data_IF_740368620290
#
_entry.id   IF_740368620290
#
_cell.length_a   1.000
_cell.length_b   1.000
_cell.length_c   1.000
_cell.angle_alpha   90.00
_cell.angle_beta   90.00
_cell.angle_gamma   90.00
#
_symmetry.space_group_name_H-M   'P 1'
#
loop_
_entity.id
_entity.type
_entity.pdbx_description
1 polymer ?
#
# COMPACT_ATOMS: atom_id res chain seq x y z
N UNK A 1 29.53 -18.68 -6.17
CA UNK A 1 28.99 -18.60 -5.38
C UNK A 1 27.33 -18.44 -5.86
N UNK A 2 26.55 -19.07 -5.21
CA UNK A 2 25.43 -19.73 -5.72
C UNK A 2 24.97 -20.05 -3.95
N UNK A 3 23.13 -19.65 -3.71
CA UNK A 3 22.92 -19.81 -2.79
C UNK A 3 22.54 -18.37 -1.88
N UNK A 4 22.20 -17.40 -1.71
CA UNK A 4 21.38 -16.71 -1.29
C UNK A 4 20.33 -15.95 -1.74
N UNK A 5 19.75 -16.76 -2.25
CA UNK A 5 18.24 -16.11 -2.61
C UNK A 5 17.15 -16.60 -1.20
N UNK A 6 17.60 -16.68 -0.18
CA UNK A 6 16.74 -16.60 0.76
C UNK A 6 15.46 -15.76 1.14
N UNK A 7 14.38 -16.58 1.05
CA UNK A 7 12.90 -16.24 1.41
C UNK A 7 12.07 -14.81 0.84
N UNK A 8 11.79 -14.90 -0.32
CA UNK A 8 10.37 -14.89 -0.94
C UNK A 8 10.24 -16.36 -1.08
N UNK A 9 8.68 -16.61 -0.11
CA UNK A 9 8.22 -17.75 -0.48
C UNK A 9 7.54 -17.90 -1.94
N UNK A 10 7.56 -18.85 -2.94
CA UNK A 10 6.92 -19.30 -3.88
C UNK A 10 5.44 -19.15 -3.50
N UNK A 11 4.62 -17.88 -3.47
CA UNK A 11 3.12 -17.84 -3.26
C UNK A 11 2.90 -17.53 -4.72
N UNK A 12 2.73 -18.34 -5.34
CA UNK A 12 1.72 -18.62 -6.53
C UNK A 12 0.42 -18.05 -6.94
N UNK A 13 0.36 -16.44 -6.02
CA UNK A 13 -0.90 -15.79 -6.22
C UNK A 13 -1.49 -15.80 -7.17
N UNK A 14 -1.82 -16.77 -7.76
CA UNK A 14 -3.43 -16.52 -8.74
C UNK A 14 -4.34 -15.66 -7.84
N UNK A 15 -4.03 -14.45 -7.57
CA UNK A 15 -5.44 -13.82 -7.50
C UNK A 15 -6.42 -13.48 -8.58
N UNK A 16 -7.18 -14.48 -8.84
CA UNK A 16 -8.41 -14.19 -9.80
C UNK A 16 -9.22 -13.02 -9.18
N UNK A 17 -9.00 -12.05 -9.35
CA UNK A 17 -9.76 -10.42 -9.01
C UNK A 17 -10.91 -10.84 -10.24
N UNK A 18 -11.72 -11.82 -10.48
CA UNK A 18 -13.03 -12.10 -10.85
C UNK A 18 -13.98 -11.04 -9.76
N UNK A 19 -14.49 -9.69 -10.49
CA UNK A 19 -15.22 -9.07 -9.87
C UNK A 19 -16.69 -9.86 -9.49
N UNK A 20 -16.48 -10.99 -9.01
CA UNK A 20 -17.78 -11.66 -8.86
C UNK A 20 -18.01 -12.11 -7.28
N UNK A 21 -19.17 -11.33 -6.61
CA UNK A 21 -19.84 -11.93 -5.58
C UNK A 21 -19.03 -13.05 -4.45
N UNK A 22 -18.21 -11.91 -3.22
CA UNK A 22 -17.70 -12.40 -2.41
C UNK A 22 -19.10 -13.14 -1.99
N UNK A 23 -18.74 -14.31 -1.78
CA UNK A 23 -20.18 -14.66 -0.94
C UNK A 23 -20.16 -14.70 0.91
N UNK A 24 -20.80 -14.07 1.37
CA UNK A 24 -21.35 -13.98 2.81
C UNK A 24 -21.26 -15.34 3.40
N UNK A 25 -20.31 -15.30 4.22
CA UNK A 25 -20.67 -16.57 5.30
C UNK A 25 -21.39 -16.05 6.53
N UNK A 26 -22.20 -17.11 6.76
CA UNK A 26 -23.28 -16.85 7.78
C UNK A 26 -23.06 -17.17 9.21
N UNK A 27 -22.60 -15.80 10.12
CA UNK A 27 -22.28 -16.10 11.44
C UNK A 27 -20.66 -15.86 11.65
N UNK A 28 -20.39 -14.18 11.98
CA UNK A 28 -19.42 -13.61 13.23
C UNK A 28 -19.55 -12.22 13.00
N UNK A 29 -18.93 -11.75 14.29
CA UNK A 29 -19.40 -11.31 14.69
C UNK A 29 -20.17 -9.12 14.14
N UNK A 30 -21.07 -8.96 13.54
CA UNK A 30 -21.35 -7.93 12.91
C UNK A 30 -20.37 -6.46 14.02
N UNK A 31 -19.32 -6.06 13.43
CA UNK A 31 -18.75 -4.88 13.49
C UNK A 31 -19.28 -3.70 12.83
N UNK A 32 -20.00 -2.39 13.81
CA UNK A 32 -20.53 -1.23 13.02
C UNK A 32 -19.45 -0.88 11.50
N UNK A 33 -18.22 -1.33 11.51
CA UNK A 33 -17.10 -1.13 10.72
C UNK A 33 -16.66 -2.22 9.66
N UNK A 34 -17.27 -2.94 9.16
CA UNK A 34 -17.81 -4.00 8.21
C UNK A 34 -18.71 -4.49 7.55
N UNK A 35 -18.92 -4.16 6.51
CA UNK A 35 -20.27 -4.19 5.68
C UNK A 35 -20.60 -5.72 5.47
N UNK A 36 -19.41 -6.39 5.24
CA UNK A 36 -19.22 -7.88 4.75
C UNK A 36 -17.82 -8.28 4.98
N UNK A 37 -17.44 -9.81 5.54
CA UNK A 37 -16.16 -10.38 5.87
C UNK A 37 -16.13 -10.79 4.25
N UNK A 38 -14.71 -10.37 3.82
CA UNK A 38 -14.21 -11.36 3.23
C UNK A 38 -13.09 -12.74 3.35
N UNK A 39 -14.26 -13.37 3.40
CA UNK A 39 -13.57 -15.00 3.92
C UNK A 39 -12.50 -15.60 2.41
N UNK A 40 -12.47 -14.97 1.43
CA UNK A 40 -11.70 -15.35 0.26
C UNK A 40 -9.83 -16.06 0.99
N UNK A 41 -10.38 -17.05 0.46
CA UNK A 41 -8.31 -17.84 1.13
C UNK A 41 -7.51 -16.88 1.10
N UNK A 42 -7.45 -16.72 -0.37
CA UNK A 42 -6.02 -16.29 -1.06
C UNK A 42 -5.61 -14.78 -0.27
N UNK A 43 -6.73 -13.72 -0.19
CA UNK A 43 -6.53 -12.52 0.27
C UNK A 43 -6.62 -12.35 2.07
N UNK A 44 -6.80 -13.61 2.47
CA UNK A 44 -6.58 -13.59 4.07
C UNK A 44 -4.91 -14.37 4.00
N UNK A 45 -4.74 -15.05 3.15
CA UNK A 45 -3.30 -15.65 3.79
C UNK A 45 -2.35 -14.70 3.19
N UNK A 46 -2.42 -13.72 1.96
CA UNK A 46 -1.36 -12.46 1.99
C UNK A 46 -1.90 -11.14 3.22
N UNK A 47 -2.51 -11.27 3.67
CA UNK A 47 -2.91 -10.03 5.11
C UNK A 47 -2.37 -11.03 5.88
N UNK A 48 -2.56 -12.65 6.60
CA UNK A 48 -2.10 -13.10 7.37
C UNK A 48 -0.49 -12.80 7.56
N UNK A 49 -0.38 -13.41 6.28
CA UNK A 49 1.24 -13.55 6.17
C UNK A 49 2.30 -12.29 6.22
N UNK A 50 1.58 -10.93 5.98
CA UNK A 50 2.44 -9.22 5.95
C UNK A 50 1.80 -8.97 7.99
N UNK A 51 0.65 -9.37 7.97
CA UNK A 51 0.10 -9.19 9.22
C UNK A 51 0.71 -10.04 10.69
N UNK A 52 0.92 -10.94 10.68
CA UNK A 52 1.08 -11.88 11.37
C UNK A 52 2.36 -12.18 11.56
N UNK A 53 2.63 -13.12 10.51
CA UNK A 53 3.98 -13.95 10.05
C UNK A 53 5.10 -12.39 9.82
N UNK A 54 4.91 -11.99 9.35
CA UNK A 54 6.29 -10.59 9.37
C UNK A 54 6.19 -10.09 10.60
N UNK A 55 4.91 -10.15 11.44
CA UNK A 55 5.21 -9.60 12.26
C UNK A 55 6.10 -10.15 13.73
N UNK A 56 5.66 -11.28 13.26
CA UNK A 56 6.30 -12.23 14.12
C UNK A 56 8.03 -12.61 14.07
N UNK A 57 8.07 -12.38 13.14
CA UNK A 57 9.84 -12.09 12.64
C UNK A 57 10.30 -11.38 13.10
N UNK A 58 9.79 -10.32 12.45
CA UNK A 58 10.83 -8.88 13.28
C UNK A 58 10.76 -8.52 14.76
N UNK A 59 9.48 -9.02 15.43
CA UNK A 59 9.77 -9.38 17.04
C UNK A 59 10.88 -10.45 17.00
N UNK A 60 10.96 -11.63 16.59
CA UNK A 60 12.29 -12.16 17.10
C UNK A 60 13.75 -11.72 16.40
N UNK A 61 13.44 -11.19 15.30
CA UNK A 61 14.75 -9.49 15.37
C UNK A 61 14.44 -8.75 16.28
N UNK A 62 13.82 -8.82 17.41
CA UNK A 62 14.21 -7.17 18.29
C UNK A 62 13.84 -6.15 17.47
N UNK A 63 13.01 -6.12 15.99
CA UNK A 63 12.60 -4.73 15.55
C UNK A 63 11.30 -4.83 15.28
N UNK A 64 10.63 -3.38 15.72
CA UNK A 64 10.93 -2.92 16.60
C UNK A 64 11.29 -3.00 17.82
N UNK A 65 11.13 -2.51 18.98
CA UNK A 65 11.33 -2.71 20.45
C UNK A 65 10.47 -3.06 21.03
N UNK A 66 10.86 -3.92 21.87
CA UNK A 66 9.97 -5.09 22.57
C UNK A 66 8.67 -4.36 23.35
N UNK A 67 8.99 -2.74 23.45
CA UNK A 67 7.22 -2.56 24.13
C UNK A 67 6.64 -1.73 22.66
N UNK A 68 7.12 -1.77 22.17
CA UNK A 68 6.17 -1.72 20.36
C UNK A 68 5.36 -2.84 20.21
N UNK A 69 5.90 -3.97 20.31
CA UNK A 69 5.32 -5.88 20.46
C UNK A 69 4.23 -5.77 21.15
N UNK A 70 4.69 -5.28 22.69
CA UNK A 70 3.53 -5.42 23.46
C UNK A 70 2.16 -4.76 23.78
N UNK A 71 2.49 -2.89 23.50
CA UNK A 71 1.58 -2.48 23.00
C UNK A 71 0.74 -3.31 21.84
N UNK A 72 0.99 -3.73 21.12
CA UNK A 72 0.44 -4.18 19.77
C UNK A 72 0.00 -5.57 20.07
N UNK A 73 0.28 -6.74 20.79
CA UNK A 73 -0.14 -8.21 21.58
C UNK A 73 -1.79 -8.74 21.21
N UNK A 74 -2.35 -7.79 21.35
CA UNK A 74 -3.92 -8.22 21.19
C UNK A 74 -4.26 -7.33 19.65
N UNK A 75 -3.75 -6.84 18.66
CA UNK A 75 -4.13 -6.32 17.51
C UNK A 75 -4.42 -7.57 16.97
N UNK A 76 -5.78 -7.81 16.29
CA UNK A 76 -5.99 -8.34 15.01
C UNK A 76 -6.65 -7.93 13.76
N UNK A 77 -6.59 -8.80 12.54
CA UNK A 77 -7.01 -8.13 11.27
C UNK A 77 -8.15 -8.69 10.94
N UNK A 78 -8.94 -7.97 10.16
CA UNK A 78 -10.10 -8.55 9.41
C UNK A 78 -10.30 -8.13 8.14
N UNK A 79 -10.53 -8.45 6.83
CA UNK A 79 -10.72 -8.44 5.73
C UNK A 79 -12.02 -7.86 5.60
N UNK A 80 -12.37 -7.04 4.69
CA UNK A 80 -13.65 -6.45 4.53
C UNK A 80 -13.99 -6.11 3.13
N UNK A 81 -15.43 -6.39 2.73
CA UNK A 81 -15.53 -5.85 1.16
C UNK A 81 -16.09 -4.11 1.78
N UNK A 82 -15.31 -3.51 2.35
CA UNK A 82 -15.58 -2.38 3.14
C UNK A 82 -16.48 -1.10 2.11
N UNK A 83 -17.87 -0.69 2.60
CA UNK A 83 -18.66 0.38 2.07
C UNK A 83 -18.06 1.72 1.21
N UNK A 84 -17.29 0.99 0.25
CA UNK A 84 -16.42 2.52 -0.70
C UNK A 84 -15.67 3.38 -0.04
N UNK A 85 -14.55 3.03 1.38
CA UNK A 85 -13.43 3.89 1.99
C UNK A 85 -12.50 3.88 1.52
N UNK A 86 -11.87 3.05 0.60
CA UNK A 86 -10.79 2.32 -0.10
C UNK A 86 -9.42 2.66 1.09
N UNK A 87 -9.38 2.37 2.28
CA UNK A 87 -8.31 2.29 3.34
C UNK A 87 -8.66 0.83 3.86
N UNK A 88 -7.06 1.02 4.62
CA UNK A 88 -6.98 0.21 6.02
C UNK A 88 -6.95 1.06 7.20
N UNK A 89 -7.76 0.96 8.53
CA UNK A 89 -8.10 1.83 9.48
C UNK A 89 -7.83 1.20 10.99
N UNK A 90 -7.57 1.68 11.79
CA UNK A 90 -7.59 0.41 13.13
C UNK A 90 -9.03 0.83 13.88
N UNK A 91 -9.46 -0.08 13.76
CA UNK A 91 -11.27 -0.07 14.94
C UNK A 91 -10.97 -0.72 15.98
N UNK A 92 -11.01 -0.02 17.51
CA UNK A 92 -10.92 -0.86 18.53
C UNK A 92 -9.68 -1.49 18.58
N UNK A 93 -9.41 -2.76 18.68
CA UNK A 93 -8.10 -3.53 18.36
C UNK A 93 -8.28 -4.36 17.37
N UNK A 94 -8.94 -3.85 16.52
CA UNK A 94 -8.70 -4.60 14.89
C UNK A 94 -8.44 -3.63 13.76
N UNK A 95 -7.49 -4.48 12.63
CA UNK A 95 -7.08 -3.68 11.67
C UNK A 95 -7.86 -4.23 10.89
N UNK A 96 -8.64 -3.31 9.99
CA UNK A 96 -9.60 -3.57 9.16
C UNK A 96 -9.03 -3.25 7.58
N UNK A 97 -8.80 -3.85 6.71
CA UNK A 97 -8.37 -3.92 5.59
C UNK A 97 -9.57 -4.33 4.43
N UNK A 98 -9.39 -2.93 3.40
CA UNK A 98 -10.62 -2.91 2.47
C UNK A 98 -10.15 -3.58 1.29
N UNK A 99 -10.87 -4.81 1.18
CA UNK A 99 -10.77 -5.90 0.36
C UNK A 99 -10.15 -4.77 -1.23
N UNK A 100 -11.37 -4.02 -1.65
CA UNK A 100 -11.19 -2.86 -2.82
C UNK A 100 -9.98 -2.42 -3.04
N UNK A 101 -9.31 -2.23 -1.86
CA UNK A 101 -8.10 -1.35 -1.74
C UNK A 101 -6.93 -2.28 -1.93
N UNK A 102 -6.96 -3.50 -1.08
CA UNK A 102 -6.22 -4.38 -1.41
C UNK A 102 -6.26 -4.98 -3.09
N UNK A 103 -7.07 -5.17 -3.73
CA UNK A 103 -6.95 -5.47 -4.92
C UNK A 103 -6.88 -4.02 -5.98
N UNK A 104 -7.10 -3.22 -5.53
CA UNK A 104 -6.30 -2.00 -6.57
C UNK A 104 -4.70 -1.72 -6.07
N UNK A 105 -3.97 -2.08 -4.96
CA UNK A 105 -3.07 -1.84 -5.07
C UNK A 105 -2.19 -2.94 -5.55
N UNK A 106 -2.71 -4.17 -5.58
CA UNK A 106 -2.37 -5.39 -6.60
C UNK A 106 -2.59 -5.00 -8.16
N UNK A 107 -3.55 -3.76 -8.45
CA UNK A 107 -3.53 -3.80 -10.03
C UNK A 107 -2.69 -2.97 -10.07
N UNK A 108 -2.52 -1.77 -9.24
CA UNK A 108 -1.15 -0.52 -9.41
C UNK A 108 -0.09 -1.14 -9.32
N UNK A 109 0.60 -2.53 -8.62
CA UNK A 109 1.73 -2.88 -8.83
C UNK A 109 2.02 -3.68 -10.09
N UNK A 110 1.01 -3.99 -10.46
CA UNK A 110 0.81 -5.09 -11.77
C UNK A 110 1.26 -3.35 -13.12
N UNK A 111 0.38 -2.46 -13.03
CA UNK A 111 0.65 -1.33 -13.69
C UNK A 111 1.90 -0.50 -14.05
N UNK A 112 2.50 -0.90 -12.89
CA UNK A 112 3.84 -0.24 -12.62
C UNK A 112 5.14 -1.10 -13.22
N UNK A 113 5.15 -2.55 -13.00
CA UNK A 113 6.07 -3.36 -13.58
C UNK A 113 6.02 -3.82 -15.07
N UNK A 114 4.29 -3.51 -15.56
CA UNK A 114 3.98 -3.94 -16.49
C UNK A 114 4.08 -2.44 -17.66
N UNK A 115 4.35 -1.69 -16.84
CA UNK A 115 4.75 0.09 -17.62
C UNK A 115 6.38 0.19 -18.43
N UNK A 116 7.11 -0.53 -17.09
CA UNK A 116 8.14 -0.70 -17.13
C UNK A 116 8.82 -1.92 -18.46
N UNK A 117 8.45 -2.55 -18.46
CA UNK A 117 8.50 -4.18 -19.54
C UNK A 117 8.43 -3.73 -21.25
N UNK A 118 6.82 -2.68 -21.00
CA UNK A 118 6.62 -1.97 -22.67
C UNK A 118 8.07 -0.99 -22.98
N UNK A 119 8.43 -0.05 -21.82
CA UNK A 119 9.18 0.87 -22.76
C UNK A 119 9.36 1.77 -21.20
N UNK A 120 10.53 2.31 -21.07
CA UNK A 120 11.38 3.20 -20.52
C UNK A 120 10.95 4.43 -20.12
N UNK A 121 10.60 4.85 -21.41
CA UNK A 121 10.23 6.36 -22.02
C UNK A 121 8.53 6.52 -21.04
N UNK A 122 7.87 5.23 -21.37
CA UNK A 122 6.41 5.49 -21.02
C UNK A 122 6.17 4.57 -19.99
N UNK A 123 7.17 4.49 -19.29
CA UNK A 123 6.87 3.39 -17.99
C UNK A 123 5.74 3.71 -16.74
N UNK A 124 5.42 4.73 -17.24
CA UNK A 124 4.26 5.52 -15.84
C UNK A 124 2.81 5.10 -16.80
N UNK A 125 2.75 5.24 -18.03
CA UNK A 125 1.72 5.44 -18.92
C UNK A 125 0.09 4.32 -18.34
N UNK A 126 0.67 3.25 -18.20
CA UNK A 126 -0.31 2.40 -17.88
C UNK A 126 -0.66 2.28 -16.38
N UNK A 127 0.34 2.30 -15.34
CA UNK A 127 -0.14 3.02 -13.96
C UNK A 127 -1.42 4.24 -14.13
N UNK A 128 -0.62 5.33 -14.75
CA UNK A 128 -1.65 6.64 -14.91
C UNK A 128 -3.30 6.85 -15.41
N UNK A 129 -3.17 5.41 -16.46
CA UNK A 129 -4.33 5.41 -17.00
C UNK A 129 -4.99 4.34 -16.16
N UNK A 130 -4.62 3.42 -15.45
CA UNK A 130 -5.32 2.66 -14.20
C UNK A 130 -5.83 3.69 -13.00
N UNK A 131 -5.16 4.84 -12.49
CA UNK A 131 -5.30 5.74 -11.82
C UNK A 131 -6.32 6.87 -12.12
N UNK A 132 -6.54 7.31 -13.50
CA UNK A 132 -7.54 7.94 -13.43
C UNK A 132 -8.76 7.43 -14.32
N UNK A 133 -8.89 6.13 -14.56
CA UNK A 133 -10.09 4.78 -14.47
C UNK A 133 -10.21 4.94 -13.24
N UNK A 134 -9.79 4.48 -12.06
CA UNK A 134 -10.73 4.61 -11.02
C UNK A 134 -10.68 5.86 -10.62
N UNK A 135 -10.40 6.74 -10.14
CA UNK A 135 -10.35 7.94 -10.35
C UNK A 135 -11.87 8.79 -10.66
N UNK A 136 -11.94 8.29 -12.19
CA UNK A 136 -13.73 9.01 -13.18
C UNK A 136 -15.00 7.59 -12.50
N UNK A 137 -14.14 6.51 -12.45
CA UNK A 137 -15.67 5.27 -12.33
C UNK A 137 -15.83 4.88 -10.72
N UNK A 138 -14.89 4.93 -10.27
CA UNK A 138 -14.61 4.59 -8.54
C UNK A 138 -13.79 3.55 -8.70
N UNK A 139 -14.54 2.74 -7.76
CA UNK A 139 -14.13 1.00 -7.19
C UNK A 139 -14.48 0.25 -8.43
N UNK A 140 -15.86 0.21 -8.42
CA UNK A 140 -16.20 -0.65 -9.31
C UNK A 140 -16.08 -0.41 -11.26
N UNK A 141 -14.95 -0.49 -11.21
CA UNK A 141 -14.24 -0.06 -12.64
C UNK A 141 -15.01 -1.08 -13.14
N UNK A 142 -15.58 -0.58 -14.58
CA UNK A 142 -16.88 -1.39 -15.07
C UNK A 142 -16.53 -2.59 -15.94
N UNK A 143 -14.29 -2.67 -16.55
CA UNK A 143 -14.06 -3.41 -17.32
C UNK A 143 -13.38 -4.20 -16.19
N UNK A 144 -13.01 -3.41 -14.95
CA UNK A 144 -12.25 -4.36 -13.65
C UNK A 144 -10.57 -3.62 -14.46
N UNK A 145 -10.04 -3.65 -13.25
CA UNK A 145 -8.53 -3.18 -12.76
C UNK A 145 -7.24 -4.17 -14.57
N UNK A 146 -7.87 -5.58 -14.73
CA UNK A 146 -6.95 -5.98 -15.69
C UNK A 146 -6.99 -5.56 -17.02
N UNK A 147 -8.49 -5.53 -17.25
CA UNK A 147 -8.82 -5.04 -18.60
C UNK A 147 -8.37 -3.84 -18.73
N UNK A 148 -8.12 -2.30 -18.30
CA UNK A 148 -7.81 -1.39 -18.39
C UNK A 148 -6.18 -1.51 -18.58
N UNK A 149 -5.34 -2.76 -18.40
CA UNK A 149 -4.28 -2.78 -18.20
C UNK A 149 -3.82 -3.52 -19.49
N UNK A 150 -4.89 -4.24 -19.94
CA UNK A 150 -4.49 -5.02 -20.76
C UNK A 150 -4.51 -4.00 -22.39
N UNK A 151 -5.93 -3.08 -21.91
CA UNK A 151 -6.16 -1.95 -23.21
C UNK A 151 -5.20 -1.33 -23.22
N UNK A 152 -4.57 -0.36 -22.28
CA UNK A 152 -3.89 0.71 -22.21
C UNK A 152 -2.04 -0.26 -22.85
N UNK A 153 -1.69 -1.25 -22.38
CA UNK A 153 -0.81 -2.05 -22.93
C UNK A 153 -0.60 -2.24 -24.71
N UNK A 154 -1.47 -2.78 -25.09
CA UNK A 154 -2.31 -2.97 -26.78
C UNK A 154 -1.86 -1.67 -27.54
N UNK A 155 -2.39 -0.50 -26.78
CA UNK A 155 -2.17 0.79 -27.16
C UNK A 155 -0.60 1.51 -27.20
N UNK A 156 -0.25 0.98 -26.38
CA UNK A 156 1.35 1.31 -26.15
C UNK A 156 2.35 -0.05 -27.52
N UNK A 157 1.58 -0.86 -27.77
CA UNK A 157 2.11 -1.48 -29.04
C UNK A 157 2.31 -2.77 -28.59
N UNK A 158 2.33 -3.63 -27.21
CA UNK A 158 2.31 -4.92 -26.94
C UNK A 158 1.23 -5.77 -27.73
N UNK A 159 1.38 -6.35 -28.48
CA UNK A 159 0.47 -7.39 -28.75
C UNK A 159 0.20 -8.50 -27.90
N UNK A 160 -1.16 -9.25 -27.68
CA UNK A 160 -1.72 -9.98 -27.05
C UNK A 160 -0.24 -11.32 -26.71
N UNK A 161 0.17 -11.89 -27.73
CA UNK A 161 1.16 -12.60 -27.12
C UNK A 161 2.24 -12.02 -27.00
N UNK A 162 2.75 -10.66 -26.83
CA UNK A 162 4.01 -10.21 -25.91
C UNK A 162 3.19 -10.50 -24.74
N UNK A 163 2.03 -9.91 -24.58
CA UNK A 163 1.54 -9.38 -22.64
C UNK A 163 1.39 -10.67 -22.01
N UNK A 164 0.76 -11.86 -22.99
CA UNK A 164 1.09 -13.14 -22.04
C UNK A 164 2.57 -13.72 -21.80
N UNK A 165 3.49 -13.58 -23.03
CA UNK A 165 5.00 -13.60 -22.24
C UNK A 165 5.67 -12.96 -20.91
N UNK A 166 4.63 -11.55 -20.72
CA UNK A 166 5.58 -10.87 -19.74
C UNK A 166 4.60 -11.33 -18.22
N UNK A 167 3.34 -12.07 -18.59
CA UNK A 167 2.89 -12.60 -17.62
C UNK A 167 3.18 -13.87 -16.87
N UNK A 168 3.61 -14.58 -17.95
CA UNK A 168 4.13 -16.10 -18.01
C UNK A 168 5.87 -15.64 -17.34
N UNK A 169 6.27 -14.55 -17.43
CA UNK A 169 7.59 -13.99 -17.12
C UNK A 169 7.90 -14.14 -15.04
N UNK A 170 8.71 -15.13 -14.56
CA UNK A 170 8.52 -15.36 -13.08
C UNK A 170 9.84 -14.06 -12.41
N UNK A 171 10.16 -13.23 -13.35
CA UNK A 171 10.69 -12.11 -12.90
C UNK A 171 9.72 -10.84 -12.56
N UNK A 172 8.90 -10.78 -14.24
CA UNK A 172 7.56 -10.20 -13.63
C UNK A 172 6.74 -10.37 -12.53
N UNK A 173 6.35 -11.76 -12.12
CA UNK A 173 5.22 -12.12 -11.07
C UNK A 173 6.12 -11.49 -9.77
N UNK A 174 7.44 -11.60 -9.48
CA UNK A 174 8.20 -11.70 -8.44
C UNK A 174 8.47 -10.05 -8.22
N UNK A 175 8.03 -9.03 -9.21
CA UNK A 175 8.65 -7.63 -9.13
C UNK A 175 6.96 -6.95 -8.38
N UNK A 176 6.23 -7.65 -9.14
CA UNK A 176 4.88 -7.29 -9.12
C UNK A 176 4.18 -7.56 -7.61
N UNK A 177 4.50 -9.33 -7.08
CA UNK A 177 4.15 -9.42 -5.82
C UNK A 177 5.66 -8.84 -4.89
N UNK A 178 6.44 -8.58 -5.06
CA UNK A 178 7.51 -8.09 -4.03
C UNK A 178 6.97 -6.03 -4.08
N UNK A 179 6.51 -5.59 -5.15
CA UNK A 179 5.80 -4.70 -4.69
C UNK A 179 4.45 -4.11 -4.09
N UNK A 180 3.33 -4.95 -4.52
CA UNK A 180 2.30 -5.30 -3.47
C UNK A 180 2.46 -6.07 -2.54
N UNK A 181 2.97 -6.48 -1.82
CA UNK A 181 3.57 -7.00 -0.38
C UNK A 181 4.18 -5.88 0.37
N UNK A 182 4.77 -4.73 -0.18
CA UNK A 182 5.69 -3.99 0.23
C UNK A 182 4.61 -2.83 0.77
N UNK A 183 3.64 -2.68 -0.27
CA UNK A 183 2.10 -2.07 -0.01
C UNK A 183 1.98 -2.49 0.98
N UNK A 184 1.45 -3.76 1.13
CA UNK A 184 0.44 -4.18 2.06
C UNK A 184 1.33 -3.84 3.89
N UNK A 185 3.02 -4.27 3.59
CA UNK A 185 3.44 -4.02 4.96
C UNK A 185 3.58 -2.57 5.81
N UNK A 186 3.56 -1.47 4.80
CA UNK A 186 3.10 -0.35 4.67
C UNK A 186 1.92 -0.31 5.52
N UNK A 187 1.15 -0.27 5.06
CA UNK A 187 -0.32 -0.40 5.19
C UNK A 187 -0.28 -0.88 6.70
N UNK A 188 0.51 -1.96 6.91
CA UNK A 188 0.47 -3.22 8.08
C UNK A 188 0.95 -2.24 9.10
N UNK A 189 2.30 -1.71 9.12
CA UNK A 189 2.75 -1.33 9.85
C UNK A 189 2.74 0.28 10.35
N UNK A 190 2.33 0.93 9.41
CA UNK A 190 1.44 2.06 9.72
C UNK A 190 0.35 2.11 10.85
N UNK A 191 -0.80 1.20 10.48
CA UNK A 191 -1.78 0.77 11.97
C UNK A 191 -1.15 0.40 13.00
N UNK A 192 -0.23 0.08 13.03
CA UNK A 192 0.20 -0.92 14.65
C UNK A 192 1.11 0.54 14.71
N UNK A 193 1.27 1.52 14.29
CA UNK A 193 2.32 3.02 14.78
C UNK A 193 1.15 3.22 15.50
N UNK A 194 -0.08 3.47 14.91
CA UNK A 194 -1.25 4.24 15.70
C UNK A 194 -1.53 3.58 16.90
N UNK A 195 -1.56 2.33 17.31
CA UNK A 195 -1.62 1.83 18.26
C UNK A 195 -0.42 2.17 19.45
N UNK A 196 0.97 2.03 18.63
CA UNK A 196 2.27 2.24 19.74
C UNK A 196 2.20 3.52 20.03
N UNK A 197 1.96 4.40 19.24
CA UNK A 197 2.26 6.11 19.35
C UNK A 197 1.01 6.63 20.49
N UNK A 198 -0.07 5.62 20.85
CA UNK A 198 -1.02 6.32 21.59
C UNK A 198 -2.47 6.91 20.86
N UNK A 199 -2.00 6.89 19.18
CA UNK A 199 -2.82 7.86 18.83
C UNK A 199 -4.95 7.71 18.73
N UNK A 200 -4.98 6.71 19.31
CA UNK A 200 -6.58 6.87 19.94
C UNK A 200 -6.68 7.30 21.00
N UNK A 201 -6.02 7.39 21.73
CA UNK A 201 -6.37 8.12 23.10
C UNK A 201 -5.66 9.98 22.90
N UNK A 202 -4.79 10.18 22.24
CA UNK A 202 -5.13 11.22 21.20
C UNK A 202 -6.55 11.89 20.72
N UNK A 203 -7.20 11.10 19.90
CA UNK A 203 -8.00 11.27 19.19
C UNK A 203 -9.56 11.96 19.48
N UNK A 204 -9.44 10.77 20.87
CA UNK A 204 -10.14 11.11 21.93
C UNK A 204 -10.05 12.45 23.10
N UNK A 205 -8.72 13.04 23.24
CA UNK A 205 -8.48 14.01 23.70
C UNK A 205 -9.06 15.47 22.97
N UNK A 206 -9.38 15.39 21.01
CA UNK A 206 -9.23 16.66 20.26
C UNK A 206 -10.91 16.87 20.50
N UNK A 207 -11.72 16.24 21.68
CA UNK A 207 -13.28 16.57 21.81
C UNK A 207 -13.29 17.73 22.12
N UNK A 208 -13.96 18.39 21.42
CA UNK A 208 -14.42 19.99 21.35
C UNK A 208 -13.32 20.84 20.70
N UNK A 209 -12.49 20.72 20.07
CA UNK A 209 -11.79 21.82 19.31
C UNK A 209 -12.44 22.24 17.84
N UNK A 210 -11.98 23.18 17.41
CA UNK A 210 -12.60 23.40 15.86
C UNK A 210 -12.16 22.05 14.85
N UNK A 211 -12.80 22.35 13.89
CA UNK A 211 -12.65 20.97 13.01
C UNK A 211 -11.31 21.49 12.36
N UNK A 212 -10.68 22.79 12.13
CA UNK A 212 -9.89 22.53 11.37
C UNK A 212 -8.47 22.80 12.15
N UNK A 213 -8.39 22.78 13.44
CA UNK A 213 -7.50 21.76 14.67
C UNK A 213 -7.28 20.78 14.60
N UNK A 214 -8.81 19.94 14.51
CA UNK A 214 -9.18 18.52 14.41
C UNK A 214 -8.44 18.00 12.95
N UNK A 215 -8.48 18.65 11.95
CA UNK A 215 -8.03 18.46 11.14
C UNK A 215 -6.57 18.25 11.01
N UNK A 216 -5.68 19.79 11.49
CA UNK A 216 -4.22 19.59 11.57
C UNK A 216 -3.95 18.39 12.28
N UNK A 217 -4.63 18.07 13.46
CA UNK A 217 -3.91 17.44 15.07
C UNK A 217 -3.92 15.66 13.91
N UNK A 218 -5.13 15.54 13.49
CA UNK A 218 -5.00 14.22 12.58
C UNK A 218 -3.90 14.20 11.24
N UNK A 219 -3.49 14.66 10.34
CA UNK A 219 -2.87 15.37 9.48
C UNK A 219 -1.32 14.85 10.38
N UNK A 220 -1.27 15.50 11.54
CA UNK A 220 0.43 15.09 12.12
C UNK A 220 0.23 13.82 12.86
N UNK A 221 -0.63 13.52 13.14
CA UNK A 221 -1.03 12.05 13.69
C UNK A 221 -0.57 11.22 12.44
N UNK A 222 -1.17 10.71 11.24
CA UNK A 222 -1.11 10.23 10.25
C UNK A 222 0.42 10.56 10.22
N UNK A 223 1.21 11.41 9.87
CA UNK A 223 2.56 11.50 9.63
C UNK A 223 3.80 11.38 10.81
N UNK A 224 3.32 10.78 11.97
CA UNK A 224 4.10 10.37 12.64
C UNK A 224 3.98 8.86 12.88
N UNK A 225 2.73 8.28 12.20
CA UNK A 225 2.62 6.90 12.09
C UNK A 225 3.45 6.32 10.38
N UNK A 226 3.07 7.64 9.75
CA UNK A 226 4.30 7.22 8.10
C UNK A 226 5.71 7.32 9.02
N UNK A 227 6.22 7.91 9.15
CA UNK A 227 7.55 7.93 9.89
C UNK A 227 7.81 7.08 10.66
N UNK A 228 6.89 6.29 11.61
CA UNK A 228 7.36 5.23 12.38
C UNK A 228 6.99 3.57 11.75
N UNK A 229 6.30 3.99 10.83
CA UNK A 229 6.28 2.57 9.72
C UNK A 229 7.28 2.56 8.96
N UNK A 230 7.52 3.40 8.31
CA UNK A 230 9.02 3.77 7.75
C UNK A 230 10.50 3.60 8.30
N UNK A 231 10.63 4.19 9.59
CA UNK A 231 11.85 3.32 10.53
C UNK A 231 11.71 2.19 10.57
N UNK A 232 10.53 1.70 10.76
CA UNK A 232 10.75 -0.17 11.00
C UNK A 232 10.71 -0.65 9.75
N UNK A 233 10.03 -0.46 8.52
CA UNK A 233 10.91 -0.57 7.16
C UNK A 233 11.82 -0.75 6.75
N UNK A 234 12.54 0.38 7.09
CA UNK A 234 13.97 0.73 7.11
C UNK A 234 14.86 0.10 7.90
N UNK A 235 14.56 -0.18 8.82
CA UNK A 235 15.64 -1.23 10.19
C UNK A 235 15.48 -2.61 9.23
N UNK A 236 14.08 -2.98 9.06
CA UNK A 236 13.99 -4.44 8.26
C UNK A 236 14.93 -4.50 7.10
N UNK A 237 14.77 -3.37 6.27
CA UNK A 237 15.19 -3.13 4.95
C UNK A 237 17.11 -3.25 5.25
N UNK A 238 17.57 -2.68 6.24
CA UNK A 238 18.78 -2.58 6.54
C UNK A 238 19.79 -4.01 6.99
N UNK A 239 18.85 -4.66 6.92
CA UNK A 239 19.47 -6.21 7.24
C UNK A 239 19.26 -7.38 6.08
N UNK A 240 19.07 -6.70 4.75
CA UNK A 240 19.49 -7.02 3.45
C UNK A 240 20.50 -6.16 3.40
N UNK A 241 21.31 -7.08 2.33
CA UNK A 241 22.36 -6.35 1.34
C UNK A 241 21.55 -5.60 -0.12
N UNK A 242 21.26 -5.67 0.03
CA UNK A 242 20.14 -5.67 -1.54
C UNK A 242 19.53 -3.98 -1.52
N UNK A 243 18.99 -3.27 -3.05
CA UNK A 243 18.03 -2.31 -2.60
C UNK A 243 17.57 -2.43 -2.06
N UNK A 244 16.98 -0.79 -1.87
CA UNK A 244 16.42 -0.15 -1.11
C UNK A 244 14.61 0.19 -2.26
N UNK A 245 14.14 -0.98 -2.43
CA UNK A 245 13.00 -1.77 -2.96
C UNK A 245 11.89 -1.37 -2.15
N UNK A 246 11.59 -1.24 -0.67
CA UNK A 246 10.61 -1.22 -0.47
C UNK A 246 9.69 0.48 -0.49
N UNK A 247 10.50 1.72 -1.21
CA UNK A 247 10.11 2.65 -0.99
C UNK A 247 8.78 2.63 -2.40
N UNK A 248 9.28 2.32 -3.48
CA UNK A 248 8.22 2.55 -4.47
C UNK A 248 7.10 2.40 -4.13
N UNK A 249 6.67 1.07 -3.43
CA UNK A 249 5.47 0.23 -2.64
C UNK A 249 4.66 1.82 -1.71
N UNK A 250 5.54 2.23 -0.74
CA UNK A 250 5.22 3.26 0.28
C UNK A 250 4.47 4.35 -0.39
N UNK A 251 5.49 4.88 -1.42
CA UNK A 251 4.93 6.12 -2.01
C UNK A 251 4.12 5.86 -3.26
N UNK A 252 3.82 4.55 -3.14
CA UNK A 252 2.21 3.71 -4.21
C UNK A 252 1.09 4.34 -2.97
N UNK A 253 1.20 3.75 -2.19
CA UNK A 253 0.23 3.55 -0.89
C UNK A 253 -0.34 4.85 -0.46
N UNK A 254 0.81 5.59 0.00
CA UNK A 254 0.38 7.13 -0.04
C UNK A 254 -0.01 8.21 -0.62
N UNK A 255 0.51 7.63 -2.01
CA UNK A 255 -0.34 8.23 -2.80
C UNK A 255 -2.06 8.08 -2.92
N UNK A 256 -1.69 6.74 -3.25
CA UNK A 256 -3.20 5.99 -3.33
C UNK A 256 -4.14 6.32 -2.15
N UNK A 257 -3.91 6.82 -1.06
CA UNK A 257 -4.02 7.18 0.18
C UNK A 257 -4.95 8.52 -0.24
N UNK A 258 -4.09 9.12 -0.20
CA UNK A 258 -4.26 11.45 -0.58
C UNK A 258 -5.12 11.38 -1.76
N UNK A 259 -5.25 10.23 -2.82
CA UNK A 259 -6.05 10.42 -3.84
C UNK A 259 -7.15 10.16 -3.54
N UNK A 260 -7.78 9.12 -2.72
CA UNK A 260 -8.71 8.18 -2.28
C UNK A 260 -9.57 9.68 -0.93
N UNK A 261 -8.63 10.06 -0.09
CA UNK A 261 -9.28 11.09 1.23
C UNK A 261 -9.29 12.18 0.66
N UNK A 262 -9.13 12.81 -0.37
CA UNK A 262 -9.34 14.07 -1.52
C UNK A 262 -10.39 14.45 -2.42
N UNK A 263 -10.59 13.16 -2.84
CA UNK A 263 -11.64 12.64 -4.08
C UNK A 263 -13.37 12.66 -3.39
N UNK A 264 -14.27 13.42 -3.01
CA UNK A 264 -15.61 13.42 -2.56
C UNK A 264 -16.32 11.88 -2.81
N UNK A 265 -16.04 11.56 -3.79
CA UNK A 265 -16.66 10.14 -4.68
C UNK A 265 -15.88 8.81 -4.00
N UNK A 266 -14.42 8.86 -3.29
CA UNK A 266 -13.91 7.95 -2.96
C UNK A 266 -14.00 8.25 -1.42
N UNK A 267 -14.15 9.16 -0.66
CA UNK A 267 -13.64 10.07 0.83
C UNK A 267 -14.82 9.37 1.38
N UNK A 268 -14.34 8.49 2.22
CA UNK A 268 -15.16 8.26 4.26
C UNK A 268 -15.13 9.22 5.41
N UNK A 269 -15.92 9.08 6.46
CA UNK A 269 -15.30 9.41 7.64
C UNK A 269 -14.07 8.35 8.53
N UNK A 270 -14.29 7.47 7.81
CA UNK A 270 -12.67 6.26 8.15
C UNK A 270 -11.53 6.77 7.22
N UNK A 271 -11.49 7.13 6.24
CA UNK A 271 -10.38 7.28 5.49
C UNK A 271 -9.36 8.44 6.53
N UNK A 272 -8.16 7.60 6.14
CA UNK A 272 -6.81 8.33 6.94
C UNK A 272 -6.70 9.52 6.45
N UNK A 273 -6.56 11.10 6.96
CA UNK A 273 -6.68 12.38 6.38
C UNK A 273 -4.87 12.63 5.98
N UNK A 274 -4.88 12.03 4.28
CA UNK A 274 -4.28 12.09 4.12
C UNK A 274 -3.78 13.51 2.50
N UNK A 275 -2.78 14.10 2.77
CA UNK A 275 -2.66 15.42 2.26
C UNK A 275 -1.03 15.24 1.23
N UNK A 276 -0.89 15.84 0.21
CA UNK A 276 0.35 16.09 -0.62
C UNK A 276 1.55 15.92 0.62
N UNK A 277 1.38 16.52 1.60
CA UNK A 277 2.74 16.89 2.67
C UNK A 277 2.96 15.26 3.30
N UNK A 278 2.28 14.76 3.43
CA UNK A 278 2.48 12.66 3.55
C UNK A 278 3.42 12.43 2.39
N UNK A 279 3.06 12.46 1.52
CA UNK A 279 4.19 11.84 0.09
C UNK A 279 5.72 12.59 0.41
N UNK A 280 5.12 13.98 0.23
CA UNK A 280 6.75 14.62 0.58
C UNK A 280 7.53 13.94 1.74
N UNK A 281 6.85 13.84 3.24
CA UNK A 281 7.71 13.44 3.91
C UNK A 281 8.39 12.04 4.27
N UNK A 282 7.35 10.68 3.07
CA UNK A 282 7.47 9.64 3.14
C UNK A 282 8.95 10.08 1.84
N UNK A 283 8.88 10.71 0.79
CA UNK A 283 9.99 10.97 -0.07
C UNK A 283 11.59 11.24 0.54
N UNK A 284 11.22 12.14 1.58
CA UNK A 284 12.49 12.79 2.16
C UNK A 284 13.07 11.71 2.86
N UNK A 285 12.14 11.02 4.04
CA UNK A 285 12.09 9.75 5.03
C UNK A 285 13.39 8.61 3.62
N UNK A 286 12.54 8.37 3.07
CA UNK A 286 13.17 7.65 1.79
C UNK A 286 14.92 7.63 1.35
N UNK A 287 14.80 8.95 0.96
CA UNK A 287 15.99 9.58 0.41
C UNK A 287 16.86 9.46 1.51
N UNK A 288 16.63 10.16 2.36
CA UNK A 288 17.84 10.04 3.62
C UNK A 288 17.89 8.67 4.05
N UNK A 289 17.40 7.63 3.94
CA UNK A 289 17.44 6.09 4.35
C UNK A 289 18.76 5.70 3.28
N UNK A 290 18.41 5.44 2.12
CA UNK A 290 19.01 5.91 0.81
C UNK A 290 20.63 5.98 0.96
N UNK A 291 20.63 7.68 1.15
CA UNK A 291 21.92 8.30 1.49
C UNK A 291 22.86 7.69 2.67
N UNK A 292 22.35 6.94 3.86
CA UNK A 292 22.63 6.74 4.46
C UNK A 292 23.34 5.04 4.79
N UNK A 293 22.75 4.43 3.61
CA UNK A 293 22.34 2.86 3.77
C UNK A 293 23.58 2.35 3.53
N UNK A 294 24.55 3.03 2.68
CA UNK A 294 26.28 2.55 2.37
C UNK A 294 26.08 2.18 1.18
N UNK A 295 24.88 1.83 0.42
CA UNK A 295 25.07 1.26 -1.24
C UNK A 295 25.71 1.64 -1.88
N UNK A 296 26.51 0.58 -2.81
CA UNK A 296 27.04 1.42 -3.96
C UNK A 296 26.40 2.20 -5.32
N UNK A 297 25.21 1.60 -5.39
CA UNK A 297 24.19 1.68 -6.27
C UNK A 297 23.03 3.19 -5.34
N UNK A 298 23.53 3.74 -4.56
CA UNK A 298 22.72 4.76 -3.97
C UNK A 298 22.30 6.34 -4.66
N UNK A 299 23.12 6.60 -5.24
CA UNK A 299 22.99 7.19 -6.45
C UNK A 299 21.78 7.32 -7.18
N UNK A 300 21.89 6.02 -7.87
CA UNK A 300 20.82 5.21 -8.71
C UNK A 300 19.39 5.66 -8.47
N UNK A 301 19.73 5.09 -6.54
CA UNK A 301 18.58 4.61 -6.30
C UNK A 301 17.83 5.80 -5.81
N UNK A 302 18.23 6.82 -5.45
CA UNK A 302 17.87 8.37 -5.23
C UNK A 302 17.73 9.29 -6.53
N UNK A 303 17.99 8.67 -7.85
CA UNK A 303 17.57 9.18 -8.49
C UNK A 303 16.00 8.58 -9.52
N UNK A 304 15.67 7.43 -9.29
CA UNK A 304 15.19 6.34 -9.12
C UNK A 304 13.32 6.94 -8.41
N UNK A 305 14.03 7.07 -6.95
CA UNK A 305 13.38 7.53 -6.04
C UNK A 305 12.41 9.03 -6.30
N UNK A 306 13.55 9.65 -6.20
CA UNK A 306 13.09 11.23 -6.45
C UNK A 306 12.12 11.22 -7.96
N UNK A 307 12.41 10.50 -9.43
CA UNK A 307 11.66 10.28 -10.13
C UNK A 307 10.34 10.02 -9.93
N UNK A 308 10.19 9.20 -9.20
CA UNK A 308 8.99 8.26 -9.23
C UNK A 308 8.16 9.25 -8.29
N UNK A 309 8.85 9.56 -6.99
CA UNK A 309 7.89 10.86 -5.94
C UNK A 309 7.60 11.83 -6.86
N UNK A 310 8.32 12.23 -7.94
CA UNK A 310 7.88 13.32 -8.82
C UNK A 310 6.45 13.31 -9.63
N UNK A 311 6.65 11.94 -10.29
CA UNK A 311 5.30 11.44 -10.92
C UNK A 311 4.28 11.28 -10.12
N UNK A 312 4.10 10.76 -8.74
CA UNK A 312 3.27 10.82 -7.68
C UNK A 312 2.77 11.77 -7.24
N UNK A 313 3.82 13.10 -7.26
CA UNK A 313 2.77 14.59 -6.95
C UNK A 313 2.71 14.81 -8.28
N UNK A 314 2.65 14.78 -9.12
CA UNK A 314 1.93 15.39 -10.51
C UNK A 314 0.66 14.52 -10.62
N UNK A 315 0.97 12.99 -10.13
CA UNK A 315 -0.72 12.41 -10.09
C UNK A 315 -1.28 13.11 -9.39
N UNK A 316 -1.15 13.51 -7.71
CA UNK A 316 -1.65 14.33 -6.86
C UNK A 316 -2.09 15.56 -7.55
N UNK A 317 -1.38 16.38 -8.43
CA UNK A 317 -2.02 17.74 -8.79
C UNK A 317 -3.03 17.72 -9.35
N UNK A 318 -2.58 16.46 -10.07
CA UNK A 318 -3.90 16.10 -11.68
C UNK A 318 -5.39 15.99 -10.72
N UNK A 319 -5.46 15.25 -9.77
CA UNK A 319 -6.69 15.00 -9.16
C UNK A 319 -6.81 16.22 -7.90
N UNK A 320 -6.07 17.58 -7.73
CA UNK A 320 -6.62 18.28 -6.68
C UNK A 320 -6.06 18.27 -5.62
N UNK A 321 -5.74 17.18 -5.13
CA UNK A 321 -5.20 17.08 -3.94
C UNK A 321 -4.64 18.06 -3.24
N UNK A 322 -4.82 18.75 -2.35
CA UNK A 322 -4.85 20.27 -1.87
C UNK A 322 -3.04 19.83 -0.58
N UNK A 323 -2.72 20.93 -1.19
CA UNK A 323 -1.38 20.50 0.39
C UNK A 323 -2.02 20.17 1.35
#
# INVERSE_FOLDING_TARGET
MKHVLGLVCAIALGVAIDAGDARSAPGSPGSAACDALVIEPSVNAIVREVFEEKGKKLSRSGLPSRDFWEKNRNIEFVVCNNMGGYDTFLYEQMVIFDYKMIGFLFSQSRAFILGRYISLDRQFDVHADLVSQFVKQGPELSTGPLAILERKALALGVGKTGLEKFYADEQFKQREQNLFLISMYFLTMHERCHVALDHPVQVQAMKGLSDGEISRRRQLLELAADRCALDIINADEAQFRSSPISFFGVLMTVATQSITANLPSLRSDQSHPSTRYRLAAATEISLAYIAKSGSPNAERYMLITKATADYFDDLLRRFEVSP
#
